data_IF_348841061197
#
_entry.id   IF_348841061197
#
_cell.length_a   1.000
_cell.length_b   1.000
_cell.length_c   1.000
_cell.angle_alpha   90.00
_cell.angle_beta   90.00
_cell.angle_gamma   90.00
#
_symmetry.space_group_name_H-M   'P 1'
#
loop_
_entity.id
_entity.type
_entity.pdbx_description
1 polymer ?
#
# COMPACT_ATOMS: atom_id res chain seq x y z
N UNK A 1 -0.94 49.94 -5.21
CA UNK A 1 -0.65 48.59 -6.24
C UNK A 1 -0.82 47.77 -4.97
N UNK A 2 -1.94 47.02 -4.98
CA UNK A 2 -2.12 45.70 -3.65
C UNK A 2 -2.25 44.73 -4.52
N UNK A 3 -1.16 43.74 -3.94
CA UNK A 3 -1.02 42.33 -3.99
C UNK A 3 -1.79 41.76 -3.54
N UNK A 4 -2.90 41.26 -4.68
CA UNK A 4 -3.59 40.18 -4.13
C UNK A 4 -3.10 38.92 -4.26
N UNK A 5 -3.09 38.52 -3.15
CA UNK A 5 -2.74 36.86 -2.17
C UNK A 5 -3.97 35.82 -2.81
N UNK A 6 -2.86 35.16 -3.69
CA UNK A 6 -4.13 33.95 -4.38
C UNK A 6 -4.14 32.84 -3.40
N UNK A 7 -5.39 32.72 -3.58
CA UNK A 7 -5.96 31.40 -2.44
C UNK A 7 -5.15 30.43 -3.14
N UNK A 8 -4.30 29.62 -2.72
CA UNK A 8 -3.45 28.48 -2.99
C UNK A 8 -3.59 27.54 -1.91
N UNK A 9 -4.11 28.17 -0.64
CA UNK A 9 -4.35 27.40 0.19
C UNK A 9 -5.26 26.04 0.48
N UNK A 10 -6.08 26.77 -0.25
CA UNK A 10 -7.55 25.50 -0.12
C UNK A 10 -7.90 24.52 -0.96
N UNK A 11 -6.99 24.36 -2.16
CA UNK A 11 -7.08 23.46 -2.89
C UNK A 11 -5.60 22.21 -2.46
N UNK A 12 -5.22 22.68 -2.10
CA UNK A 12 -3.69 21.74 -1.68
C UNK A 12 -4.22 20.53 -0.14
N UNK A 13 -4.73 21.37 0.54
CA UNK A 13 -5.87 20.40 1.89
C UNK A 13 -6.47 19.51 1.32
N UNK A 14 -6.95 19.51 0.13
CA UNK A 14 -8.02 18.97 -0.51
C UNK A 14 -7.28 17.26 -1.50
N UNK A 15 -6.21 17.95 -1.96
CA UNK A 15 -5.11 16.69 -2.95
C UNK A 15 -4.51 16.18 -1.59
N UNK A 16 -4.00 17.22 -0.81
CA UNK A 16 -3.67 16.04 0.99
C UNK A 16 -4.42 15.05 1.40
N UNK A 17 -5.76 15.44 1.34
CA UNK A 17 -7.08 14.53 1.85
C UNK A 17 -6.84 13.44 1.02
N UNK A 18 -6.83 13.82 -0.48
CA UNK A 18 -7.12 12.53 -1.52
C UNK A 18 -5.98 11.47 -1.10
N UNK A 19 -4.98 12.18 -1.17
CA UNK A 19 -3.34 11.03 -1.70
C UNK A 19 -3.58 10.21 0.11
N UNK A 20 -3.84 11.05 1.01
CA UNK A 20 -3.82 10.07 2.12
C UNK A 20 -4.98 8.97 2.13
N UNK A 21 -6.14 8.96 1.75
CA UNK A 21 -7.32 8.41 1.53
C UNK A 21 -6.78 7.23 0.45
N UNK A 22 -5.92 7.72 -0.62
CA UNK A 22 -5.30 6.51 -1.63
C UNK A 22 -4.34 5.77 -1.06
N UNK A 23 -3.39 6.28 -0.04
CA UNK A 23 -2.44 5.76 0.51
C UNK A 23 -3.03 4.35 1.45
N UNK A 24 -4.18 4.72 2.63
CA UNK A 24 -4.45 3.54 3.13
C UNK A 24 -5.41 2.81 2.48
N UNK A 25 -5.84 2.84 1.14
CA UNK A 25 -6.55 2.11 0.38
C UNK A 25 -5.59 1.09 -0.25
N UNK A 26 -4.49 1.31 -0.64
CA UNK A 26 -3.00 1.07 -1.08
C UNK A 26 -2.36 -0.21 0.00
N UNK A 27 -2.70 0.59 1.58
CA UNK A 27 -1.88 -0.24 2.38
C UNK A 27 -3.29 -1.30 2.62
N UNK A 28 -4.20 -1.07 2.54
CA UNK A 28 -5.13 -2.26 3.25
C UNK A 28 -5.40 -3.15 2.09
N UNK A 29 -5.45 -2.85 0.91
CA UNK A 29 -5.21 -3.68 -0.70
C UNK A 29 -4.05 -4.82 0.15
N UNK A 30 -2.61 -4.27 0.31
CA UNK A 30 -1.56 -4.75 -0.28
C UNK A 30 -1.60 -5.82 1.16
N UNK A 31 -2.34 -5.83 2.32
CA UNK A 31 -2.76 -6.38 3.31
C UNK A 31 -3.38 -7.94 2.73
N UNK A 32 -4.44 -7.37 2.29
CA UNK A 32 -5.15 -8.61 2.01
C UNK A 32 -4.47 -9.26 0.63
N UNK A 33 -3.74 -8.73 0.11
CA UNK A 33 -3.09 -10.01 -0.81
C UNK A 33 -2.05 -10.60 0.00
N UNK A 34 -1.42 -9.96 0.65
CA UNK A 34 -0.46 -10.10 1.61
C UNK A 34 -0.67 -11.47 2.05
N UNK A 35 -2.11 -11.30 2.96
CA UNK A 35 -2.71 -12.63 3.85
C UNK A 35 -2.74 -13.92 2.69
N UNK A 36 -3.52 -12.96 1.73
CA UNK A 36 -3.86 -14.57 0.44
C UNK A 36 -2.91 -15.04 0.23
N UNK A 37 -1.77 -14.62 -0.04
CA UNK A 37 -0.41 -15.17 -0.88
C UNK A 37 0.43 -16.08 0.17
N UNK A 38 0.70 -15.70 1.13
CA UNK A 38 0.65 -16.02 2.76
C UNK A 38 0.32 -17.42 2.85
N UNK A 39 -1.61 -17.71 2.79
CA UNK A 39 -1.78 -18.71 3.24
C UNK A 39 -1.96 -19.64 2.31
N UNK A 40 -1.98 -19.07 0.82
CA UNK A 40 -1.71 -20.00 -0.34
C UNK A 40 -0.27 -20.49 0.01
N UNK A 41 0.74 -19.78 0.12
CA UNK A 41 2.04 -20.56 -0.23
C UNK A 41 2.19 -21.50 0.97
N UNK A 42 1.73 -20.92 2.70
CA UNK A 42 1.70 -22.38 3.39
C UNK A 42 0.99 -23.53 3.26
N UNK A 43 -0.51 -23.29 2.54
CA UNK A 43 -1.18 -24.36 2.17
C UNK A 43 -0.73 -25.24 1.16
N UNK A 44 0.26 -24.64 0.21
CA UNK A 44 1.10 -25.50 -1.13
C UNK A 44 2.25 -26.23 -0.06
N UNK A 45 2.74 -25.40 0.71
CA UNK A 45 3.91 -26.07 1.02
C UNK A 45 3.42 -27.57 2.18
N UNK A 46 2.37 -27.41 2.95
CA UNK A 46 2.02 -28.45 4.18
C UNK A 46 1.38 -29.60 3.13
N UNK A 47 1.48 -29.25 1.75
CA UNK A 47 1.08 -30.10 0.64
C UNK A 47 2.00 -31.15 0.33
N UNK A 48 3.30 -30.85 0.43
CA UNK A 48 4.56 -30.96 -0.13
C UNK A 48 5.27 -31.36 1.18
N UNK A 49 5.23 -31.41 2.25
CA UNK A 49 5.91 -31.83 3.48
C UNK A 49 5.55 -31.22 4.82
N UNK A 50 6.26 -31.41 5.69
CA UNK A 50 6.04 -30.64 7.27
C UNK A 50 6.94 -29.37 6.81
N UNK A 51 5.61 -28.51 7.36
CA UNK A 51 6.56 -26.70 7.29
C UNK A 51 6.72 -26.72 8.87
N UNK A 52 7.90 -26.77 9.50
CA UNK A 52 7.71 -26.69 10.84
C UNK A 52 7.22 -25.11 11.37
N UNK A 53 6.74 -24.80 12.57
CA UNK A 53 6.21 -23.50 13.18
C UNK A 53 7.71 -22.67 12.62
N UNK A 54 9.02 -22.58 13.27
CA UNK A 54 9.75 -21.51 13.19
C UNK A 54 9.51 -21.27 11.15
N UNK A 55 9.49 -22.18 10.42
CA UNK A 55 9.90 -21.86 9.21
C UNK A 55 8.05 -20.98 8.80
N UNK A 56 7.51 -20.86 9.09
CA UNK A 56 6.35 -20.78 8.82
C UNK A 56 6.45 -19.05 9.86
N UNK A 57 6.94 -18.97 10.98
CA UNK A 57 7.26 -17.34 10.83
C UNK A 57 8.38 -16.82 10.18
N UNK A 58 9.10 -17.47 9.53
CA UNK A 58 10.22 -17.11 8.89
C UNK A 58 9.29 -16.35 7.42
N UNK A 59 8.58 -17.28 7.37
CA UNK A 59 7.72 -17.14 5.49
C UNK A 59 7.08 -15.49 6.13
N UNK A 60 5.94 -15.95 7.09
CA UNK A 60 5.35 -14.78 7.31
C UNK A 60 6.28 -13.21 7.42
N UNK A 61 7.52 -13.39 8.18
CA UNK A 61 8.06 -12.36 8.49
C UNK A 61 8.72 -11.43 7.00
N UNK A 62 9.23 -12.79 5.84
CA UNK A 62 9.29 -12.15 4.42
C UNK A 62 7.96 -11.62 3.98
N UNK A 63 7.14 -11.98 4.01
CA UNK A 63 5.62 -11.83 3.07
C UNK A 63 5.44 -10.28 3.70
N UNK A 64 5.76 -10.13 5.01
CA UNK A 64 5.94 -8.70 5.93
C UNK A 64 6.60 -7.83 5.23
N UNK A 65 7.73 -8.37 4.80
CA UNK A 65 8.80 -7.14 4.54
C UNK A 65 9.06 -7.02 3.03
N UNK A 66 8.20 -7.39 2.76
CA UNK A 66 7.74 -7.34 0.71
C UNK A 66 6.81 -6.59 0.92
N UNK A 67 5.84 -7.07 1.69
CA UNK A 67 4.49 -6.08 1.35
C UNK A 67 4.77 -4.61 1.85
N UNK A 68 5.52 -4.25 2.75
CA UNK A 68 5.60 -3.13 3.43
C UNK A 68 6.57 -2.63 2.46
N UNK A 69 7.36 -2.71 1.86
CA UNK A 69 8.56 -2.41 0.68
C UNK A 69 7.87 -1.88 -0.13
N UNK A 70 6.73 -2.74 -0.84
CA UNK A 70 5.87 -2.33 -2.19
C UNK A 70 5.11 -1.04 -1.23
N UNK A 71 4.43 -1.47 -0.50
CA UNK A 71 3.38 -0.60 -0.43
C UNK A 71 3.91 1.02 0.26
N UNK A 72 4.87 0.90 0.64
CA UNK A 72 5.33 2.25 1.51
C UNK A 72 6.02 3.04 0.35
N UNK A 73 6.64 2.14 -0.83
CA UNK A 73 7.20 3.41 -1.83
C UNK A 73 6.07 3.62 -2.72
N UNK A 74 4.96 2.97 -2.73
CA UNK A 74 3.76 3.79 -3.30
C UNK A 74 2.82 4.62 -3.06
N UNK A 75 3.09 4.42 -1.13
CA UNK A 75 2.20 5.45 -0.17
C UNK A 75 3.36 6.70 -0.43
N UNK A 76 4.63 6.71 -0.35
CA UNK A 76 5.51 7.97 -0.59
C UNK A 76 4.69 8.69 -1.69
N UNK A 77 5.10 7.77 -3.00
CA UNK A 77 5.24 8.51 -3.86
C UNK A 77 3.60 9.14 -4.47
N UNK A 78 2.08 8.61 -3.81
CA UNK A 78 1.31 9.50 -3.17
C UNK A 78 1.54 10.74 -2.84
N UNK A 79 2.53 11.10 -1.50
CA UNK A 79 2.31 11.82 -0.65
C UNK A 79 3.22 13.51 -1.30
N UNK A 80 4.52 12.48 -2.17
CA UNK A 80 5.36 13.50 -2.98
C UNK A 80 4.58 13.75 -4.21
N UNK A 81 3.11 13.52 -4.63
CA UNK A 81 2.59 13.99 -5.67
C UNK A 81 3.02 13.58 -6.57
N UNK A 82 3.50 12.54 -7.08
CA UNK A 82 4.53 11.85 -8.26
C UNK A 82 3.54 11.08 -8.88
N UNK A 83 2.08 10.83 -8.00
CA UNK A 83 1.63 9.87 -8.63
C UNK A 83 0.44 10.26 -8.43
N UNK A 84 -0.71 10.65 -9.22
CA UNK A 84 -2.03 11.02 -9.57
C UNK A 84 -2.94 10.42 -8.35
N UNK A 85 -3.46 10.54 -7.49
CA UNK A 85 -4.57 9.60 -5.94
C UNK A 85 -5.93 8.63 -7.58
N UNK A 86 -6.25 9.47 -8.12
CA UNK A 86 -7.80 9.01 -9.19
C UNK A 86 -6.80 7.65 -9.72
N UNK A 87 -5.40 7.98 -10.55
CA UNK A 87 -5.07 6.85 -11.73
C UNK A 87 -4.44 5.56 -10.64
N UNK A 88 -3.64 5.91 -9.00
CA UNK A 88 -3.56 4.81 -7.95
C UNK A 88 -4.87 3.99 -7.51
N UNK A 89 -5.87 4.90 -7.58
CA UNK A 89 -7.37 3.98 -7.08
C UNK A 89 -7.76 3.01 -8.10
N UNK A 90 -7.94 3.97 -9.61
CA UNK A 90 -8.31 2.73 -10.68
C UNK A 90 -7.61 1.60 -10.82
N UNK A 91 -6.07 1.63 -11.07
CA UNK A 91 -5.20 0.81 -10.64
C UNK A 91 -5.63 -0.38 -9.51
N UNK A 92 -6.17 -0.33 -8.55
CA UNK A 92 -6.56 -0.88 -7.27
C UNK A 92 -8.12 -1.91 -7.27
N UNK A 93 -8.87 -1.46 -8.28
CA UNK A 93 -10.17 -1.96 -8.72
C UNK A 93 -10.31 -3.17 -9.23
N UNK A 94 -9.00 -3.94 -10.12
CA UNK A 94 -9.16 -5.29 -10.35
C UNK A 94 -9.55 -6.31 -9.07
#
# INVERSE_FOLDING_TARGET
>A
MTELARPESDFSDLSDLDSSDAADRIRARGERVRRRELDTALARLRDRGEVTPAQRRVLAALADRLTDALVERWASKLADGEVDPETALSLLAE
#
